data_IF_862443481791
#
_entry.id   IF_862443481791
#
_cell.length_a   1.000
_cell.length_b   1.000
_cell.length_c   1.000
_cell.angle_alpha   90.00
_cell.angle_beta   90.00
_cell.angle_gamma   90.00
#
_symmetry.space_group_name_H-M   'P 1'
#
loop_
_entity.id
_entity.type
_entity.pdbx_description
1 polymer ?
#
# COMPACT_ATOMS: atom_id res chain seq x y z
N UNK A 1 -31.45 -23.77 -15.43
CA UNK A 1 -30.66 -21.95 -15.62
C UNK A 1 -30.39 -21.67 -14.49
N UNK A 2 -28.65 -22.19 -14.82
CA UNK A 2 -27.87 -21.96 -13.56
C UNK A 2 -26.25 -21.38 -13.85
N UNK A 3 -26.40 -21.02 -15.76
CA UNK A 3 -25.16 -20.57 -15.95
C UNK A 3 -24.87 -18.79 -15.99
N UNK A 4 -25.82 -18.13 -15.55
CA UNK A 4 -25.89 -16.64 -15.14
C UNK A 4 -25.29 -16.21 -13.93
N UNK A 5 -25.35 -17.00 -12.81
CA UNK A 5 -24.44 -16.40 -11.32
C UNK A 5 -23.46 -16.75 -11.57
N UNK A 6 -22.31 -18.11 -12.39
CA UNK A 6 -21.15 -18.43 -12.53
C UNK A 6 -20.34 -17.36 -12.77
N UNK A 7 -20.25 -16.50 -13.81
CA UNK A 7 -20.03 -15.19 -14.77
C UNK A 7 -19.75 -14.36 -13.61
N UNK A 8 -20.40 -13.84 -12.87
CA UNK A 8 -20.17 -13.07 -11.52
C UNK A 8 -19.59 -13.18 -10.86
N UNK A 9 -19.16 -14.49 -10.33
CA UNK A 9 -18.25 -14.57 -9.27
C UNK A 9 -16.83 -14.84 -9.64
N UNK A 10 -17.06 -15.29 -11.42
CA UNK A 10 -15.35 -15.36 -11.66
C UNK A 10 -14.87 -13.94 -12.40
N UNK A 11 -15.66 -12.80 -12.81
CA UNK A 11 -15.57 -11.49 -13.16
C UNK A 11 -14.83 -10.91 -11.67
N UNK A 12 -15.35 -11.37 -10.56
CA UNK A 12 -15.22 -10.32 -8.59
C UNK A 12 -13.85 -10.93 -8.69
N UNK A 13 -13.57 -12.42 -8.89
CA UNK A 13 -12.57 -12.77 -8.06
C UNK A 13 -10.80 -12.08 -9.35
N UNK A 14 -11.55 -12.20 -10.64
CA UNK A 14 -10.38 -11.58 -11.44
C UNK A 14 -9.91 -9.83 -10.88
N UNK A 15 -11.30 -9.11 -10.28
CA UNK A 15 -11.17 -7.74 -10.29
C UNK A 15 -9.98 -8.12 -8.91
N UNK A 16 -9.99 -8.74 -7.59
CA UNK A 16 -9.98 -8.33 -6.61
C UNK A 16 -8.05 -8.61 -7.03
N UNK A 17 -8.27 -10.05 -7.90
CA UNK A 17 -6.54 -10.10 -8.46
C UNK A 17 -6.01 -8.98 -8.90
N UNK A 18 -6.23 -8.34 -9.53
CA UNK A 18 -5.88 -7.11 -10.36
C UNK A 18 -5.65 -5.73 -9.27
N UNK A 19 -6.55 -6.12 -8.33
CA UNK A 19 -6.44 -5.21 -7.56
C UNK A 19 -5.06 -5.48 -6.43
N UNK A 20 -5.19 -6.66 -6.52
CA UNK A 20 -3.67 -7.26 -5.26
C UNK A 20 -2.69 -6.57 -6.41
N UNK A 21 -2.48 -7.03 -7.46
CA UNK A 21 -1.19 -6.90 -8.09
C UNK A 21 -0.95 -5.17 -8.31
N UNK A 22 -1.92 -4.53 -8.71
CA UNK A 22 -1.79 -2.88 -8.62
C UNK A 22 -1.66 -2.12 -7.18
N UNK A 23 -2.37 -2.66 -6.19
CA UNK A 23 -1.79 -2.22 -4.86
C UNK A 23 -0.21 -2.97 -4.44
N UNK A 24 0.27 -3.62 -4.87
CA UNK A 24 1.27 -4.53 -4.27
C UNK A 24 2.13 -3.61 -5.01
N UNK A 25 2.30 -3.13 -6.82
CA UNK A 25 3.31 -2.45 -7.21
C UNK A 25 3.38 -1.08 -6.82
N UNK A 26 1.68 -0.22 -6.40
CA UNK A 26 1.97 1.01 -5.75
C UNK A 26 2.59 0.82 -4.37
N UNK A 27 2.10 0.09 -3.41
CA UNK A 27 2.84 0.65 -2.06
C UNK A 27 4.59 -0.32 -1.99
N UNK A 28 5.19 -0.70 -2.78
CA UNK A 28 6.25 -1.39 -3.36
C UNK A 28 7.25 0.28 -3.95
N UNK A 29 6.35 1.07 -4.82
CA UNK A 29 7.02 2.09 -5.26
C UNK A 29 6.92 3.36 -4.04
N UNK A 30 5.46 3.23 -3.34
CA UNK A 30 5.69 4.05 -2.55
C UNK A 30 7.03 4.22 -0.85
N UNK A 31 7.23 2.41 -1.00
CA UNK A 31 8.25 2.08 0.02
C UNK A 31 9.80 2.75 -0.30
N UNK A 32 9.71 2.70 -1.94
CA UNK A 32 11.08 2.97 -2.55
C UNK A 32 11.40 4.36 -2.66
N UNK A 33 10.23 4.77 -2.93
CA UNK A 33 10.37 6.22 -2.94
C UNK A 33 11.06 6.47 -2.07
N UNK A 34 10.03 6.62 -0.55
CA UNK A 34 10.32 6.60 0.96
C UNK A 34 11.99 6.75 0.75
N UNK A 35 12.64 5.41 0.62
CA UNK A 35 13.93 5.00 0.58
C UNK A 35 14.76 6.11 -0.18
N UNK A 36 14.51 6.60 -1.59
CA UNK A 36 15.02 7.37 -2.12
C UNK A 36 15.20 8.98 -1.63
N UNK A 37 13.73 9.38 -1.17
CA UNK A 37 13.90 10.33 -0.09
C UNK A 37 14.32 10.86 0.89
N UNK A 38 14.07 10.06 1.70
CA UNK A 38 14.48 9.75 3.40
C UNK A 38 15.86 8.95 3.61
N UNK A 39 15.08 7.48 3.15
CA UNK A 39 16.71 6.22 3.78
C UNK A 39 17.53 7.04 3.34
N UNK A 40 18.01 6.77 2.15
CA UNK A 40 19.51 7.60 0.93
C UNK A 40 20.03 8.77 2.50
N UNK A 41 19.43 9.38 3.06
CA UNK A 41 19.94 10.39 4.04
C UNK A 41 21.00 9.65 4.58
N UNK A 42 20.80 8.41 5.39
CA UNK A 42 21.17 8.07 6.07
C UNK A 42 22.32 7.08 5.31
N UNK A 43 23.63 7.54 5.83
CA UNK A 43 24.96 7.25 5.43
C UNK A 43 25.68 6.10 6.76
N UNK A 44 25.05 5.29 7.61
CA UNK A 44 25.36 4.93 7.99
C UNK A 44 25.69 3.03 7.50
N UNK A 45 26.67 2.11 8.35
CA UNK A 45 26.29 0.35 7.71
C UNK A 45 25.50 -0.36 8.54
N UNK A 46 24.87 0.55 9.84
CA UNK A 46 23.92 -0.16 10.85
C UNK A 46 22.82 0.02 9.98
N UNK A 47 22.44 0.61 8.65
CA UNK A 47 20.64 1.41 8.59
C UNK A 47 20.98 -0.12 7.58
N UNK A 48 19.82 -1.11 7.14
CA UNK A 48 19.69 -1.95 5.95
C UNK A 48 18.69 -1.38 4.79
N UNK A 49 19.39 -0.39 4.25
CA UNK A 49 18.27 0.22 3.59
C UNK A 49 18.51 -0.16 2.19
N UNK A 50 18.23 0.76 1.23
CA UNK A 50 18.55 0.38 -0.18
C UNK A 50 19.73 0.76 -0.38
N UNK A 51 20.39 1.44 -0.24
CA UNK A 51 22.46 1.88 0.05
C UNK A 51 23.05 0.37 0.29
N UNK A 52 22.85 -0.20 1.10
CA UNK A 52 23.43 -1.10 1.79
C UNK A 52 23.22 -2.25 1.30
N UNK A 53 21.71 -2.71 1.54
CA UNK A 53 21.28 -4.12 0.97
C UNK A 53 20.92 -4.30 -0.78
N UNK A 54 20.96 -2.73 -1.52
CA UNK A 54 20.33 -3.04 -3.01
C UNK A 54 18.87 -3.79 -3.13
N UNK A 55 19.13 -4.37 -4.38
CA UNK A 55 17.90 -5.07 -4.65
C UNK A 55 17.14 -6.08 -3.42
N UNK A 56 17.72 -6.36 -2.75
CA UNK A 56 17.06 -7.25 -1.84
C UNK A 56 16.33 -6.51 -0.86
N UNK A 57 16.39 -5.41 -0.10
CA UNK A 57 15.59 -3.93 0.18
C UNK A 57 14.29 -4.03 -0.66
N UNK A 58 14.20 -4.05 -2.33
CA UNK A 58 13.31 -3.92 -3.05
C UNK A 58 12.15 -5.28 -2.88
N UNK A 59 13.26 -6.33 -3.19
CA UNK A 59 12.22 -7.79 -3.12
C UNK A 59 11.55 -7.51 -1.64
N UNK A 60 12.12 -7.54 -0.17
CA UNK A 60 11.73 -7.53 0.93
C UNK A 60 10.43 -6.61 0.98
N UNK A 61 10.65 -5.10 -0.04
CA UNK A 61 9.38 -3.81 0.14
C UNK A 61 8.26 -4.71 -0.37
N UNK A 62 8.50 -5.09 -1.67
CA UNK A 62 7.55 -6.07 -2.35
C UNK A 62 6.84 -7.52 -1.69
N UNK A 63 7.61 -8.48 -0.81
CA UNK A 63 7.08 -8.88 -0.14
C UNK A 63 6.14 -8.53 0.88
N UNK A 64 6.40 -7.79 1.63
CA UNK A 64 5.54 -6.91 2.32
C UNK A 64 4.34 -6.40 1.58
N UNK A 65 4.53 -5.34 0.99
CA UNK A 65 3.62 -4.95 0.18
C UNK A 65 2.37 -6.08 -0.70
N UNK A 66 2.97 -7.25 -1.44
CA UNK A 66 1.90 -8.09 -1.32
C UNK A 66 1.48 -8.62 0.03
N UNK A 67 1.72 -9.55 0.85
CA UNK A 67 0.97 -9.59 2.35
C UNK A 67 -0.10 -8.59 2.51
N UNK A 68 0.06 -7.24 2.45
CA UNK A 68 -0.79 -6.27 2.78
C UNK A 68 -1.86 -6.22 2.35
N UNK A 69 -2.28 -6.44 1.17
CA UNK A 69 -3.63 -6.47 0.27
C UNK A 69 -4.45 -7.51 1.01
N UNK A 70 -4.20 -8.79 0.69
CA UNK A 70 -5.09 -9.68 2.01
C UNK A 70 -5.07 -9.79 2.67
N UNK A 71 -4.31 -9.13 4.18
CA UNK A 71 -4.29 -8.98 5.33
C UNK A 71 -5.07 -7.57 5.72
N UNK A 72 -4.90 -6.78 5.23
CA UNK A 72 -5.53 -5.45 5.51
C UNK A 72 -6.65 -4.97 4.30
N UNK A 73 -6.19 -4.69 3.03
CA UNK A 73 -7.17 -4.06 1.91
C UNK A 73 -8.51 -5.00 2.04
N UNK A 74 -7.81 -6.43 1.98
CA UNK A 74 -8.95 -6.92 1.15
C UNK A 74 -10.07 -6.84 2.35
N UNK A 75 -9.95 -7.70 3.67
CA UNK A 75 -10.90 -7.62 4.65
C UNK A 75 -11.31 -6.55 5.16
N UNK A 76 -10.50 -5.38 5.26
CA UNK A 76 -11.39 -4.05 5.21
C UNK A 76 -12.54 -3.77 4.11
N UNK A 77 -12.10 -3.98 3.32
CA UNK A 77 -12.90 -3.48 2.11
C UNK A 77 -14.34 -4.45 2.13
N UNK A 78 -13.69 -5.68 2.51
CA UNK A 78 -15.03 -6.51 2.65
C UNK A 78 -16.04 -6.04 3.37
N UNK A 79 -15.20 -6.38 4.90
CA UNK A 79 -16.08 -5.67 6.23
C UNK A 79 -16.90 -4.07 6.23
N UNK A 80 -16.02 -3.39 5.38
CA UNK A 80 -17.03 -1.80 4.98
C UNK A 80 -18.21 -2.37 4.24
N UNK A 81 -18.10 -3.33 2.91
CA UNK A 81 -18.89 -3.16 1.78
C UNK A 81 -19.57 -4.21 2.60
N UNK A 82 -20.39 -4.99 3.82
CA UNK A 82 -21.11 -5.41 4.53
C UNK A 82 -22.03 -4.15 5.32
N UNK A 83 -21.47 -3.27 5.65
CA UNK A 83 -22.35 -2.23 6.93
C UNK A 83 -22.45 -0.82 6.39
N UNK A 84 -21.69 -0.68 5.17
CA UNK A 84 -21.62 0.62 4.69
C UNK A 84 -21.79 0.58 3.66
N UNK A 85 -22.03 1.33 2.22
CA UNK A 85 -21.65 2.27 0.86
C UNK A 85 -20.53 1.84 0.30
N UNK A 86 -20.11 1.44 -0.63
CA UNK A 86 -18.84 1.11 -1.51
C UNK A 86 -17.85 2.45 -1.49
N UNK A 87 -18.50 3.80 -1.21
CA UNK A 87 -17.87 5.07 -1.19
C UNK A 87 -17.76 5.06 -0.09
N UNK A 88 -17.93 4.90 1.12
CA UNK A 88 -17.35 4.71 2.70
C UNK A 88 -15.70 4.15 2.38
N UNK A 89 -15.77 2.82 1.67
CA UNK A 89 -14.60 2.10 1.99
C UNK A 89 -13.78 2.69 1.37
N UNK A 90 -13.89 3.40 0.26
CA UNK A 90 -12.90 3.98 -0.27
C UNK A 90 -12.25 5.10 0.30
N UNK A 91 -13.04 6.05 0.91
CA UNK A 91 -12.69 6.85 1.84
C UNK A 91 -11.53 6.68 2.84
N UNK A 92 -12.13 5.23 3.45
CA UNK A 92 -11.29 4.80 4.49
C UNK A 92 -9.80 4.07 4.18
N UNK A 93 -10.01 3.51 2.72
CA UNK A 93 -8.70 3.29 2.40
C UNK A 93 -7.67 4.70 1.97
N UNK A 94 -8.29 5.67 1.31
CA UNK A 94 -7.28 7.07 0.97
C UNK A 94 -6.86 7.65 2.53
N UNK A 95 -7.37 7.46 3.24
CA UNK A 95 -7.13 7.98 4.99
C UNK A 95 -6.22 6.92 5.39
N UNK A 96 -6.60 5.54 5.79
CA UNK A 96 -6.11 4.65 6.20
C UNK A 96 -4.43 4.46 5.30
N UNK A 97 -3.96 4.78 3.81
CA UNK A 97 -2.96 4.67 3.28
C UNK A 97 -2.18 5.77 3.74
N UNK A 98 -2.82 7.16 4.08
CA UNK A 98 -1.77 8.25 4.52
C UNK A 98 -0.99 7.83 6.56
N UNK A 99 -2.17 7.31 6.96
CA UNK A 99 -2.14 7.04 7.85
C UNK A 99 -1.14 5.74 8.34
N UNK A 100 -1.23 4.49 7.65
CA UNK A 100 -0.64 3.44 7.59
C UNK A 100 0.84 3.95 6.68
N UNK A 101 1.22 4.73 6.44
CA UNK A 101 2.67 5.77 5.79
C UNK A 101 3.35 6.17 7.14
N UNK A 102 2.46 7.22 7.78
CA UNK A 102 3.01 7.27 8.87
C UNK A 102 3.20 6.77 9.97
N UNK A 103 2.37 5.83 9.91
CA UNK A 103 2.95 4.26 11.39
C UNK A 103 4.01 3.84 10.87
N UNK A 104 4.01 3.36 9.46
CA UNK A 104 5.14 2.74 9.26
C UNK A 104 6.41 3.20 9.08
N UNK A 105 6.42 4.33 8.36
CA UNK A 105 7.92 5.10 8.59
C UNK A 105 8.45 5.28 10.16
N UNK A 106 7.89 5.37 11.53
CA UNK A 106 8.08 5.38 12.47
C UNK A 106 8.65 3.74 13.20
N UNK A 107 7.86 2.68 12.52
CA UNK A 107 8.52 1.24 12.30
C UNK A 107 9.59 0.65 11.31
N UNK A 108 9.87 1.67 10.34
CA UNK A 108 11.32 1.38 10.03
C UNK A 108 12.56 1.95 10.26
N UNK A 109 12.31 3.59 10.54
CA UNK A 109 13.09 4.03 10.80
C UNK A 109 13.32 4.11 12.19
N UNK A 110 14.11 3.62 12.87
CA UNK A 110 15.02 3.50 14.47
C UNK A 110 14.94 5.68 14.65
N UNK A 111 14.41 5.86 16.05
CA UNK A 111 13.86 7.11 16.30
C UNK A 111 15.55 7.67 16.08
N UNK A 112 16.33 7.22 16.49
CA UNK A 112 18.08 7.80 16.50
C UNK A 112 18.25 8.49 15.07
N UNK A 113 18.00 7.59 14.14
CA UNK A 113 18.11 7.73 12.52
C UNK A 113 16.95 9.11 12.03
N UNK A 114 15.97 9.47 12.53
CA UNK A 114 15.04 10.00 12.77
C UNK A 114 15.14 11.45 12.85
N UNK A 115 15.79 11.22 14.28
CA UNK A 115 16.59 12.68 14.81
C UNK A 115 17.62 13.46 14.26
N UNK A 116 18.79 12.19 14.22
CA UNK A 116 20.23 12.37 13.47
C UNK A 116 20.22 13.16 12.22
N UNK A 117 19.38 12.45 11.69
CA UNK A 117 19.45 12.46 9.66
C UNK A 117 18.00 13.50 9.19
N UNK A 118 16.97 14.25 10.40
CA UNK A 118 16.28 15.03 10.04
C UNK A 118 15.48 14.38 9.42
N UNK A 119 14.81 13.41 9.41
CA UNK A 119 13.98 12.43 8.63
C UNK A 119 12.76 12.72 8.52
N UNK A 120 11.76 13.04 7.18
CA UNK A 120 10.14 14.17 7.33
C UNK A 120 9.20 13.03 7.38
N UNK A 121 8.55 12.57 8.35
CA UNK A 121 7.46 11.88 8.25
C UNK A 121 6.31 12.22 7.30
N UNK A 122 6.55 13.48 6.86
CA UNK A 122 5.58 13.67 6.16
C UNK A 122 5.47 13.36 4.55
N UNK A 123 6.59 12.98 4.21
CA UNK A 123 6.80 12.22 2.92
C UNK A 123 5.96 10.95 2.32
N UNK A 124 6.35 9.85 3.67
CA UNK A 124 5.79 9.03 4.02
C UNK A 124 3.86 9.02 3.87
N UNK A 125 3.38 9.92 4.55
CA UNK A 125 2.18 10.18 4.56
C UNK A 125 1.93 10.50 2.78
N UNK A 126 2.32 11.48 2.46
CA UNK A 126 2.31 11.53 1.12
C UNK A 126 2.21 10.91 0.01
N UNK A 127 3.52 10.11 -0.27
CA UNK A 127 3.94 8.65 -0.78
C UNK A 127 2.65 7.56 -0.89
N UNK A 128 2.52 7.78 0.41
CA UNK A 128 1.10 6.38 0.66
C UNK A 128 -0.36 7.01 0.36
N UNK A 129 -0.08 8.15 1.03
CA UNK A 129 -1.53 8.59 0.33
C UNK A 129 -1.84 8.75 -1.38
N UNK A 130 -1.23 9.06 -1.65
CA UNK A 130 -0.72 8.81 -3.35
C UNK A 130 -1.26 7.95 -4.20
N UNK A 131 -0.87 6.54 -3.30
CA UNK A 131 -0.77 4.92 -3.72
C UNK A 131 -2.09 4.98 -3.59
N UNK A 132 -2.49 5.34 -1.89
CA UNK A 132 -3.84 4.21 -1.42
C UNK A 132 -5.12 5.60 -2.80
N UNK A 133 -4.48 6.83 -2.86
CA UNK A 133 -5.25 7.64 -3.88
C UNK A 133 -5.76 6.75 -5.28
N UNK A 134 -4.64 6.69 -5.62
CA UNK A 134 -4.28 5.79 -6.96
C UNK A 134 -5.40 4.53 -7.03
N UNK A 135 -5.06 3.62 -6.08
CA UNK A 135 -5.93 2.59 -5.26
C UNK A 135 -7.42 2.82 -5.25
N UNK A 136 -7.49 3.32 -5.19
CA UNK A 136 -9.01 3.50 -4.78
C UNK A 136 -9.57 4.37 -6.59
N UNK A 137 -8.84 5.09 -7.07
CA UNK A 137 -9.38 5.13 -8.30
C UNK A 137 -9.87 3.92 -9.51
N UNK A 138 -8.54 3.12 -9.13
CA UNK A 138 -8.77 1.67 -9.95
C UNK A 138 -9.69 0.83 -9.58
N UNK A 139 -9.60 1.01 -8.07
CA UNK A 139 -11.36 0.27 -7.64
C UNK A 139 -12.50 0.88 -8.13
N UNK A 140 -12.92 2.00 -7.86
CA UNK A 140 -13.73 2.24 -8.71
C UNK A 140 -14.01 2.24 -10.12
N UNK A 141 -13.03 2.00 -10.97
CA UNK A 141 -12.85 1.72 -12.23
C UNK A 141 -13.26 0.73 -12.68
N UNK A 142 -12.95 -0.53 -11.72
CA UNK A 142 -13.00 -1.81 -11.93
C UNK A 142 -14.36 -2.13 -11.55
N UNK A 143 -14.89 -1.41 -9.89
CA UNK A 143 -16.27 -2.01 -9.80
C UNK A 143 -17.30 -1.58 -10.36
N UNK A 144 -17.23 -0.05 -11.58
CA UNK A 144 -18.14 0.42 -12.06
C UNK A 144 -18.57 -0.40 -13.43
N UNK A 145 -17.26 -1.50 -13.98
CA UNK A 145 -17.46 -2.29 -15.05
C UNK A 145 -18.15 -3.51 -15.26
N UNK A 146 -18.39 -4.21 -13.73
CA UNK A 146 -19.00 -5.64 -13.54
C UNK A 146 -20.63 -4.72 -13.07
#
# INVERSE_FOLDING_TARGET
>A
MKKHKIGGITLRVVEHIMLWFVSTILFTLAFFGLELLEGHKISTTEYYGFQNIGFVFIFLAFLFSAVLYPIVIFPLSWVVRMIANPLISRILILLLSGIGGYIFFYKVYDERFIREYHLNSSIAIILFGIAGSIYVLVDYYLDKRS
#
